data_IF_689580891510
#
_entry.id   IF_689580891510
#
_cell.length_a   1.000
_cell.length_b   1.000
_cell.length_c   1.000
_cell.angle_alpha   90.00
_cell.angle_beta   90.00
_cell.angle_gamma   90.00
#
_symmetry.space_group_name_H-M   'P 1'
#
loop_
_entity.id
_entity.type
_entity.pdbx_description
1 polymer ?
#
# COMPACT_ATOMS: atom_id res chain seq x y z
N UNK A 1 3.29 -28.41 -2.11
CA UNK A 1 3.50 -27.38 -0.72
C UNK A 1 3.42 -26.07 -1.33
N UNK A 2 4.07 -25.42 -1.69
CA UNK A 2 3.84 -23.79 -2.22
C UNK A 2 2.91 -23.87 -3.55
N UNK A 3 2.97 -24.75 -4.47
CA UNK A 3 1.28 -24.56 -4.90
C UNK A 3 0.29 -24.42 -4.82
N UNK A 4 0.54 -25.68 -3.85
CA UNK A 4 -0.96 -25.73 -3.15
C UNK A 4 -1.62 -24.81 -2.73
N UNK A 5 -0.67 -24.07 -1.43
CA UNK A 5 -0.93 -23.20 -0.54
C UNK A 5 -1.55 -22.16 -1.30
N UNK A 6 -0.67 -21.57 -2.35
CA UNK A 6 -1.24 -20.54 -3.49
C UNK A 6 -2.58 -21.22 -4.08
N UNK A 7 -2.71 -22.24 -4.58
CA UNK A 7 -4.00 -22.77 -4.72
C UNK A 7 -5.05 -22.25 -3.62
N UNK A 8 -4.86 -22.47 -3.10
CA UNK A 8 -6.14 -22.19 -1.86
C UNK A 8 -6.34 -21.18 -1.09
N UNK A 9 -4.86 -20.32 -0.96
CA UNK A 9 -5.64 -18.48 -1.01
C UNK A 9 -6.11 -17.99 -2.01
N UNK A 10 -5.98 -18.54 -3.56
CA UNK A 10 -6.51 -18.18 -4.39
C UNK A 10 -7.91 -18.12 -4.81
N UNK A 11 -8.48 -20.22 -3.86
CA UNK A 11 -9.64 -19.94 -3.85
C UNK A 11 -10.52 -19.11 -3.06
N UNK A 12 -10.11 -19.15 -1.49
CA UNK A 12 -10.27 -18.23 -0.68
C UNK A 12 -11.16 -17.26 -1.00
N UNK A 13 -10.32 -16.30 -2.10
CA UNK A 13 -10.13 -14.97 -2.15
C UNK A 13 -11.42 -15.14 -3.33
N UNK A 14 -11.56 -16.13 -3.77
CA UNK A 14 -12.95 -16.31 -4.78
C UNK A 14 -13.85 -16.61 -4.38
N UNK A 15 -14.18 -16.85 -3.28
CA UNK A 15 -14.84 -17.44 -2.06
C UNK A 15 -15.70 -16.54 -0.99
N UNK A 16 -14.48 -15.90 -0.80
CA UNK A 16 -14.61 -14.30 -0.18
C UNK A 16 -15.40 -13.54 -0.62
N UNK A 17 -14.36 -12.99 -2.28
CA UNK A 17 -14.89 -12.17 -2.85
C UNK A 17 -15.03 -10.60 -1.67
N UNK A 18 -13.45 -10.45 -1.24
CA UNK A 18 -13.45 -9.47 -0.56
C UNK A 18 -13.70 -7.82 -1.28
N UNK A 19 -14.30 -6.99 -0.26
CA UNK A 19 -13.80 -5.61 -1.16
C UNK A 19 -12.57 -5.28 -0.55
N UNK A 20 -11.94 -4.47 -1.66
CA UNK A 20 -10.46 -3.73 -1.55
C UNK A 20 -10.61 -2.67 -1.44
N UNK A 21 -10.20 -1.88 -0.65
CA UNK A 21 -10.33 -0.16 -0.82
C UNK A 21 -8.91 -0.04 -1.07
N UNK A 22 -8.65 1.10 -2.77
CA UNK A 22 -7.68 0.94 -3.34
C UNK A 22 -7.48 3.07 -2.85
N UNK A 23 -6.50 3.49 -2.07
CA UNK A 23 -6.23 4.75 -2.69
C UNK A 23 -5.34 4.82 -3.03
N UNK A 24 -5.09 4.60 -4.27
CA UNK A 24 -3.94 4.17 -5.42
C UNK A 24 -3.26 5.21 -6.11
N UNK A 25 -1.90 5.33 -6.47
CA UNK A 25 -1.77 6.20 -7.79
C UNK A 25 -2.83 6.26 -9.46
N UNK A 26 -2.75 7.22 -9.71
CA UNK A 26 -3.15 7.67 -10.86
C UNK A 26 -2.71 6.65 -11.93
N UNK A 27 -1.57 6.23 -12.51
CA UNK A 27 -0.85 5.58 -13.40
C UNK A 27 -1.34 4.01 -13.55
N UNK A 28 -1.51 3.31 -12.20
CA UNK A 28 -1.89 2.30 -11.96
C UNK A 28 -3.71 1.62 -11.82
N UNK A 29 -3.97 3.18 -11.36
CA UNK A 29 -5.43 2.69 -10.66
C UNK A 29 -6.51 2.05 -11.40
N UNK A 30 -6.33 1.52 -13.09
CA UNK A 30 -7.07 1.01 -13.93
C UNK A 30 -6.50 -0.60 -13.19
N UNK A 31 -5.48 -0.63 -14.15
CA UNK A 31 -4.79 -2.20 -14.16
C UNK A 31 -4.95 -2.43 -12.74
N UNK A 32 -4.71 -1.68 -11.20
CA UNK A 32 -4.88 -2.29 -10.10
C UNK A 32 -6.69 -2.98 -9.89
N UNK A 33 -7.97 -2.19 -10.15
CA UNK A 33 -9.46 -2.71 -10.35
C UNK A 33 -9.29 -3.97 -10.83
N UNK A 34 -8.51 -4.11 -12.73
CA UNK A 34 -9.01 -4.95 -13.05
C UNK A 34 -8.10 -6.25 -12.32
N UNK A 35 -6.96 -6.20 -12.24
CA UNK A 35 -6.49 -7.60 -11.34
C UNK A 35 -7.03 -7.53 -10.58
N UNK A 36 -7.39 -7.06 -9.03
CA UNK A 36 -8.33 -7.15 -8.11
C UNK A 36 -9.59 -8.07 -8.74
N UNK A 37 -10.48 -7.30 -9.71
CA UNK A 37 -11.80 -8.42 -9.78
C UNK A 37 -10.85 -9.45 -10.87
N UNK A 38 -9.95 -9.86 -11.45
CA UNK A 38 -9.35 -10.96 -11.98
C UNK A 38 -9.21 -12.30 -11.07
N UNK A 39 -8.59 -11.44 -9.65
CA UNK A 39 -8.07 -12.40 -8.73
C UNK A 39 -9.28 -13.05 -7.69
N UNK A 40 -10.61 -12.82 -8.28
CA UNK A 40 -11.81 -12.63 -7.54
C UNK A 40 -12.01 -11.22 -6.55
N UNK A 41 -11.41 -10.61 -6.32
CA UNK A 41 -11.97 -9.73 -4.91
C UNK A 41 -12.51 -8.23 -5.72
N UNK A 42 -13.23 -7.40 -5.03
CA UNK A 42 -13.77 -6.66 -5.49
C UNK A 42 -13.19 -4.80 -5.20
N UNK A 43 -12.99 -4.58 -6.21
CA UNK A 43 -12.06 -3.63 -6.25
C UNK A 43 -13.02 -1.74 -5.42
N UNK A 44 -12.69 -0.81 -5.09
CA UNK A 44 -12.73 0.86 -4.94
C UNK A 44 -11.91 1.17 -5.17
N UNK A 45 -12.49 2.19 -5.61
CA UNK A 45 -11.33 3.42 -5.39
C UNK A 45 -12.16 4.81 -5.00
N UNK A 46 -11.89 4.79 -3.66
CA UNK A 46 -12.85 6.39 -2.93
C UNK A 46 -11.03 7.12 -2.54
N UNK A 47 -10.73 8.29 -2.76
CA UNK A 47 -10.33 9.23 -2.01
C UNK A 47 -10.36 10.20 -1.76
N UNK A 48 -11.32 10.68 -1.81
CA UNK A 48 -12.34 11.77 -1.39
C UNK A 48 -12.31 11.96 0.19
N UNK A 49 -11.38 13.40 1.21
CA UNK A 49 -11.54 13.07 2.70
C UNK A 49 -12.73 12.97 2.88
N UNK A 50 -14.02 13.12 2.75
CA UNK A 50 -15.43 13.14 2.81
C UNK A 50 -15.62 11.64 3.22
N UNK A 51 -15.92 10.70 2.02
CA UNK A 51 -15.83 9.39 1.99
C UNK A 51 -14.91 8.59 2.46
N UNK A 52 -13.37 8.76 2.66
CA UNK A 52 -12.79 7.63 2.41
C UNK A 52 -12.80 6.71 4.14
N UNK A 53 -13.34 7.65 5.09
CA UNK A 53 -14.02 6.77 6.45
C UNK A 53 -14.61 5.98 6.65
N UNK A 54 -16.00 6.38 5.17
CA UNK A 54 -17.38 5.42 5.08
C UNK A 54 -16.70 4.18 4.15
N UNK A 55 -15.91 4.75 2.80
CA UNK A 55 -15.83 3.31 2.50
C UNK A 55 -14.70 2.44 2.99
N UNK A 56 -14.07 2.68 3.98
CA UNK A 56 -12.69 2.00 4.18
C UNK A 56 -14.04 0.80 5.27
N UNK A 57 -14.82 1.85 6.23
CA UNK A 57 -15.71 0.97 7.16
C UNK A 57 -16.54 -0.63 6.49
N UNK A 58 -16.49 -0.78 5.19
CA UNK A 58 -17.03 -1.65 4.54
C UNK A 58 -15.94 -2.96 3.71
N UNK A 59 -14.41 -2.16 3.88
CA UNK A 59 -13.40 -2.66 2.96
C UNK A 59 -12.89 -4.10 3.87
N UNK A 60 -12.83 -5.36 3.45
CA UNK A 60 -11.98 -6.42 3.92
C UNK A 60 -10.43 -5.91 3.79
N UNK A 61 -9.79 -5.01 3.30
CA UNK A 61 -8.39 -4.46 3.73
C UNK A 61 -8.27 -3.10 3.07
N UNK A 62 -7.43 -2.09 3.41
CA UNK A 62 -7.30 -0.81 2.99
C UNK A 62 -5.97 -1.08 2.14
N UNK A 63 -5.44 -0.65 0.61
CA UNK A 63 -4.58 -0.43 0.47
C UNK A 63 -4.00 0.87 0.02
N UNK A 64 -2.47 1.33 0.36
CA UNK A 64 -2.36 3.19 0.32
C UNK A 64 -0.78 2.91 -1.14
N UNK A 65 -0.94 3.66 -2.10
CA UNK A 65 -0.18 3.83 -2.59
C UNK A 65 -0.01 5.17 -3.06
N UNK A 66 0.77 5.89 -2.35
CA UNK A 66 1.31 7.69 -2.72
C UNK A 66 1.91 7.44 -3.98
N UNK A 67 2.28 7.00 -4.77
CA UNK A 67 2.64 7.12 -5.85
C UNK A 67 2.66 8.29 -7.39
N UNK A 68 1.32 8.87 -6.80
CA UNK A 68 1.22 10.43 -7.63
C UNK A 68 0.72 10.96 -6.31
N UNK A 69 1.03 11.21 -5.23
CA UNK A 69 0.65 11.62 -4.42
C UNK A 69 0.54 13.79 -4.18
N UNK A 70 -0.72 13.88 -3.16
CA UNK A 70 -0.69 15.69 -3.24
C UNK A 70 -0.61 15.38 -1.23
N UNK A 71 -0.33 16.18 -0.94
CA UNK A 71 -0.32 16.80 0.07
C UNK A 71 -2.05 16.37 1.08
N UNK A 72 -3.10 16.82 0.24
CA UNK A 72 -4.47 16.41 0.39
C UNK A 72 -4.60 15.04 0.57
N UNK A 73 -4.06 13.99 -0.20
CA UNK A 73 -4.40 12.67 -0.32
C UNK A 73 -3.83 12.00 0.51
N UNK A 74 -2.55 12.64 1.23
CA UNK A 74 -2.06 11.81 1.51
C UNK A 74 -2.64 11.77 3.51
N UNK A 75 -3.46 12.89 3.57
CA UNK A 75 -4.13 13.33 4.60
C UNK A 75 -5.55 12.65 4.66
N UNK A 76 -5.91 12.22 2.86
CA UNK A 76 -7.23 11.53 3.01
C UNK A 76 -6.81 10.07 3.12
N UNK A 77 -5.75 9.73 2.61
CA UNK A 77 -4.88 7.94 3.09
C UNK A 77 -5.22 8.10 4.95
N UNK A 78 -4.27 8.97 5.76
CA UNK A 78 -4.45 9.14 6.92
C UNK A 78 -6.11 9.05 7.82
N UNK A 79 -6.82 9.83 7.29
CA UNK A 79 -8.08 9.46 7.53
C UNK A 79 -8.73 7.87 7.40
N UNK A 80 -8.49 7.80 6.30
CA UNK A 80 -8.95 5.91 6.12
C UNK A 80 -7.97 5.26 6.86
N UNK A 81 -6.60 5.10 6.77
CA UNK A 81 -6.29 4.18 7.53
C UNK A 81 -6.46 4.54 9.32
N UNK A 82 -6.21 5.53 9.79
CA UNK A 82 -6.66 5.91 11.25
C UNK A 82 -7.95 4.78 11.42
N UNK A 83 -9.62 4.57 10.37
CA UNK A 83 -10.66 4.21 10.01
C UNK A 83 -10.45 2.67 10.00
N UNK A 84 -9.62 2.59 9.22
CA UNK A 84 -9.47 0.98 8.94
C UNK A 84 -8.77 0.85 10.64
N UNK A 85 -8.33 1.06 11.35
CA UNK A 85 -7.26 0.49 12.59
C UNK A 85 -8.14 0.59 13.49
N UNK A 86 -8.85 1.62 13.79
CA UNK A 86 -9.98 1.44 14.45
C UNK A 86 -11.03 0.16 14.49
N UNK A 87 -11.43 -0.59 13.27
CA UNK A 87 -12.01 -1.48 12.83
C UNK A 87 -11.33 -2.73 12.54
N UNK A 88 -9.92 -2.27 12.89
CA UNK A 88 -8.95 -3.89 12.50
C UNK A 88 -9.26 -4.35 11.41
N UNK A 89 -9.32 -3.51 10.37
CA UNK A 89 -8.90 -3.50 9.22
C UNK A 89 -7.80 -3.81 8.60
N UNK A 90 -6.98 -4.42 8.31
CA UNK A 90 -5.65 -4.71 7.58
C UNK A 90 -5.08 -3.66 6.80
N UNK A 91 -3.95 -2.83 6.84
CA UNK A 91 -3.71 -1.75 5.82
C UNK A 91 -2.48 -2.44 5.34
N UNK A 92 -2.25 -2.02 3.72
CA UNK A 92 -1.12 -2.22 3.20
C UNK A 92 -0.58 -1.17 2.64
N UNK A 93 0.92 -1.07 2.52
CA UNK A 93 1.54 0.18 2.47
C UNK A 93 2.58 -0.05 1.19
N UNK A 94 2.20 0.69 0.20
CA UNK A 94 3.00 0.33 -0.81
C UNK A 94 4.04 1.81 -1.62
N UNK A 95 5.49 2.16 -0.58
CA UNK A 95 5.75 3.23 -0.29
C UNK A 95 6.69 3.91 -1.88
N UNK A 96 5.59 3.85 -2.91
CA UNK A 96 6.16 3.71 -3.75
C UNK A 96 7.03 5.58 -4.26
N UNK A 97 8.26 5.01 -4.53
CA UNK A 97 9.42 6.02 -4.94
C UNK A 97 9.71 6.89 -3.65
N UNK A 98 9.87 6.57 -2.42
CA UNK A 98 10.45 6.49 -0.97
C UNK A 98 11.89 7.03 -1.38
N UNK A 99 12.68 7.84 -1.08
CA UNK A 99 13.94 7.55 -1.44
C UNK A 99 14.11 8.76 -2.73
N UNK A 100 12.95 9.29 -3.48
CA UNK A 100 13.12 9.74 -4.52
C UNK A 100 13.50 11.27 -4.13
N UNK A 101 12.67 11.72 -3.58
CA UNK A 101 11.89 12.69 -2.99
C UNK A 101 11.75 13.01 -1.71
N UNK A 102 12.06 14.34 -0.87
CA UNK A 102 11.91 14.42 0.25
C UNK A 102 10.18 14.30 0.62
N UNK A 103 9.36 14.97 -0.36
CA UNK A 103 8.24 14.47 -0.35
C UNK A 103 7.49 12.99 -0.30
N UNK A 104 8.05 12.38 -0.83
CA UNK A 104 7.43 11.14 -1.04
C UNK A 104 8.24 10.11 0.04
N UNK A 105 9.18 10.44 0.45
CA UNK A 105 10.31 9.60 2.06
C UNK A 105 9.23 10.27 2.88
N UNK A 106 9.05 11.51 3.58
CA UNK A 106 8.07 12.28 4.50
C UNK A 106 6.86 11.18 4.39
N UNK A 107 6.24 11.79 3.46
CA UNK A 107 4.61 11.21 3.33
C UNK A 107 4.85 9.89 3.81
N UNK A 108 5.25 8.56 3.41
CA UNK A 108 5.53 7.55 4.09
C UNK A 108 6.20 7.02 4.98
N UNK A 109 6.95 7.74 5.54
CA UNK A 109 7.23 7.98 7.12
C UNK A 109 6.00 8.25 8.05
N UNK A 110 5.45 9.33 7.82
CA UNK A 110 4.13 9.58 8.36
C UNK A 110 2.99 8.59 8.14
N UNK A 111 2.90 8.05 7.23
CA UNK A 111 1.78 7.39 7.19
C UNK A 111 2.54 6.28 7.96
N UNK A 112 3.55 5.64 7.70
CA UNK A 112 4.60 4.43 9.04
C UNK A 112 4.39 4.77 10.49
N UNK A 113 4.50 5.52 10.79
CA UNK A 113 4.11 6.61 12.09
C UNK A 113 2.76 6.90 12.74
N UNK A 114 1.87 7.10 11.47
CA UNK A 114 0.39 7.59 12.24
C UNK A 114 -0.63 6.48 12.18
N UNK A 115 -0.32 4.87 11.57
CA UNK A 115 -1.02 4.27 10.80
C UNK A 115 -0.11 2.83 11.64
N UNK A 116 -1.03 1.70 12.03
CA UNK A 116 -0.66 0.51 11.94
C UNK A 116 -0.90 -0.51 10.94
N UNK A 117 0.45 -0.44 10.12
CA UNK A 117 0.68 -0.98 9.00
C UNK A 117 0.93 -2.43 8.80
N UNK A 118 0.26 -3.38 8.40
CA UNK A 118 0.08 -4.34 8.39
C UNK A 118 0.90 -5.08 7.51
N UNK A 119 1.30 -4.37 6.45
CA UNK A 119 2.42 -5.05 5.55
C UNK A 119 2.86 -3.57 4.77
N UNK A 120 4.38 -3.95 4.76
CA UNK A 120 4.66 -2.80 3.92
C UNK A 120 5.35 -3.65 2.78
N UNK A 121 4.93 -3.29 1.28
CA UNK A 121 5.50 -3.59 0.35
C UNK A 121 6.28 -2.72 -0.71
N UNK A 122 7.78 -3.16 -0.60
CA UNK A 122 8.77 -2.10 -1.95
C UNK A 122 9.46 -2.60 -2.15
N UNK A 123 10.45 -2.11 -3.48
CA UNK A 123 11.68 -2.38 -3.65
C UNK A 123 13.43 -2.54 -2.60
N UNK A 124 14.27 -3.02 -2.46
CA UNK A 124 15.22 -2.50 -1.64
C UNK A 124 15.79 -0.90 -1.51
N UNK A 125 15.38 -0.18 -2.72
CA UNK A 125 15.82 0.68 -2.26
C UNK A 125 14.61 1.87 -1.75
N UNK A 126 13.43 1.59 -1.97
CA UNK A 126 12.30 2.18 -0.98
C UNK A 126 12.47 2.02 0.60
N UNK A 127 12.18 0.41 0.74
CA UNK A 127 12.58 0.09 1.79
C UNK A 127 13.69 0.53 2.59
N UNK A 128 15.31 0.50 1.85
CA UNK A 128 16.14 1.28 2.74
C UNK A 128 16.15 2.64 2.75
N UNK A 129 15.21 3.38 2.18
CA UNK A 129 15.44 4.69 2.11
C UNK A 129 14.08 5.50 3.62
N UNK A 130 13.76 4.60 3.82
CA UNK A 130 12.48 4.46 4.61
C UNK A 130 12.98 4.33 6.59
N UNK A 131 13.88 3.18 6.21
CA UNK A 131 14.62 2.38 7.49
C UNK A 131 15.96 3.16 7.89
N UNK A 132 16.35 4.31 6.90
CA UNK A 132 17.40 5.08 6.91
C UNK A 132 18.87 4.01 6.75
N UNK A 133 19.00 2.71 7.02
CA UNK A 133 19.83 2.09 6.16
C UNK A 133 20.25 1.51 4.94
N UNK A 134 19.81 2.97 3.67
CA UNK A 134 20.42 2.76 2.50
C UNK A 134 19.66 2.86 1.60
N UNK A 135 20.29 2.74 0.15
CA UNK A 135 19.85 2.15 -0.96
C UNK A 135 19.93 3.99 -1.59
N UNK A 136 19.40 3.84 -3.36
CA UNK A 136 19.49 4.85 -3.68
C UNK A 136 17.93 4.70 -4.95
N UNK A 137 17.03 5.80 -4.89
CA UNK A 137 16.11 5.22 -5.75
C UNK A 137 16.21 6.67 -6.33
N UNK A 138 15.48 6.25 -7.97
CA UNK A 138 14.97 7.28 -9.22
C UNK A 138 14.23 7.03 -9.83
N UNK A 139 13.03 7.88 -9.58
CA UNK A 139 11.64 7.59 -9.50
C UNK A 139 11.11 6.39 -8.81
N UNK A 140 10.79 5.34 -9.61
CA UNK A 140 10.52 4.57 -8.86
C UNK A 140 11.10 2.92 -8.38
N UNK A 141 12.45 3.22 -9.28
CA UNK A 141 13.76 2.43 -9.80
C UNK A 141 14.47 2.03 -8.85
N UNK A 142 14.94 1.09 -8.36
CA UNK A 142 15.91 1.21 -7.58
C UNK A 142 17.45 1.12 -8.05
N UNK A 143 18.43 2.06 -8.29
CA UNK A 143 19.86 2.20 -8.71
C UNK A 143 20.93 1.57 -8.03
N UNK A 144 19.98 1.58 -6.85
CA UNK A 144 21.77 0.64 -6.02
C UNK A 144 20.76 -0.03 -4.60
N UNK A 145 20.98 -1.38 -4.85
CA UNK A 145 20.31 -2.04 -3.87
C UNK A 145 21.22 -2.33 -2.96
N UNK A 146 20.05 -2.70 -1.68
CA UNK A 146 21.13 -2.51 -0.08
C UNK A 146 21.28 -4.28 -0.05
N UNK A 147 22.69 -3.55 0.90
CA UNK A 147 23.49 -4.70 0.39
C UNK A 147 22.48 -6.27 1.68
N UNK A 148 21.90 -5.80 2.16
CA UNK A 148 20.65 -7.17 3.41
C UNK A 148 19.19 -6.38 3.18
N UNK A 149 18.78 -7.13 2.22
CA UNK A 149 17.25 -6.41 2.03
C UNK A 149 16.28 -7.20 3.08
N UNK A 150 16.77 -8.26 3.55
CA UNK A 150 15.81 -8.73 5.06
C UNK A 150 16.45 -8.28 6.30
N UNK A 151 17.55 -8.03 6.27
CA UNK A 151 17.76 -7.19 7.42
C UNK A 151 16.64 -5.92 7.43
N UNK A 152 16.87 -5.32 6.26
CA UNK A 152 16.29 -3.93 6.24
C UNK A 152 14.90 -4.05 6.54
N UNK A 153 14.17 -5.41 6.30
CA UNK A 153 12.46 -5.54 6.24
C UNK A 153 12.13 -5.46 7.86
N UNK A 154 12.63 -5.33 8.56
CA UNK A 154 12.40 -6.35 10.10
C UNK A 154 12.20 -4.95 10.80
#
# INVERSE_FOLDING_TARGET
>A
MLNDHIAELRERVHQQRPLIHHITNFVVMNDTANVTLHIGGLPVMAHAREEVAEMVAAAGALVLNPGTLTPEWVESMLVAGKRANELGIPVVLDPVGAGATTLRTESNRRLLEELKIAVVRGNSGEIGALTGMGGVVKGVETVVEVDDPVGVAK
#
